data_IF_490001422678
#
_entry.id   IF_490001422678
#
_cell.length_a   1.000
_cell.length_b   1.000
_cell.length_c   1.000
_cell.angle_alpha   90.00
_cell.angle_beta   90.00
_cell.angle_gamma   90.00
#
_symmetry.space_group_name_H-M   'P 1'
#
loop_
_entity.id
_entity.type
_entity.pdbx_description
1 polymer ?
#
# COMPACT_ATOMS: atom_id res chain seq x y z
N UNK A 1 7.02 16.15 -6.68
CA UNK A 1 7.62 14.53 -5.97
C UNK A 1 6.42 15.09 -4.08
N UNK A 2 7.46 15.91 -3.44
CA UNK A 2 7.48 16.59 -2.62
C UNK A 2 6.18 16.75 -2.35
N UNK A 3 4.59 17.39 -3.03
CA UNK A 3 3.62 17.60 -3.19
C UNK A 3 3.05 16.22 -3.25
N UNK A 4 3.46 15.09 -4.04
CA UNK A 4 2.50 13.87 -4.19
C UNK A 4 3.00 12.95 -3.01
N UNK A 5 3.84 13.01 -1.78
CA UNK A 5 4.34 12.72 -0.85
C UNK A 5 2.87 12.90 0.54
N UNK A 6 2.53 14.40 -0.17
CA UNK A 6 1.70 14.90 1.24
C UNK A 6 0.31 14.75 0.53
N UNK A 7 0.09 14.92 -0.65
CA UNK A 7 -1.08 14.56 -1.15
C UNK A 7 -1.44 12.80 -0.53
N UNK A 8 -0.60 12.50 -0.75
CA UNK A 8 -1.08 10.76 -0.43
C UNK A 8 -0.89 10.66 1.07
N UNK A 9 0.21 11.01 1.81
CA UNK A 9 -0.20 11.38 3.61
C UNK A 9 -1.55 11.62 3.44
N UNK A 10 -2.20 12.74 3.16
CA UNK A 10 -3.49 13.26 3.59
C UNK A 10 -4.65 12.18 2.48
N UNK A 11 -4.40 11.48 1.85
CA UNK A 11 -5.40 10.72 1.19
C UNK A 11 -5.40 9.20 2.17
N UNK A 12 -4.07 8.79 2.76
CA UNK A 12 -4.10 7.50 3.41
C UNK A 12 -4.91 8.17 5.07
N UNK A 13 -4.39 8.85 5.37
CA UNK A 13 -4.95 9.32 6.65
C UNK A 13 -6.72 9.49 6.43
N UNK A 14 -6.99 10.21 5.35
CA UNK A 14 -8.69 10.87 5.20
C UNK A 14 -9.30 9.34 4.73
N UNK A 15 -8.77 8.39 4.11
CA UNK A 15 -9.19 6.73 3.97
C UNK A 15 -9.55 5.85 5.44
N UNK A 16 -8.64 6.43 6.11
CA UNK A 16 -9.13 5.90 7.31
C UNK A 16 -10.34 6.09 8.60
N UNK A 17 -10.94 7.21 8.03
CA UNK A 17 -12.48 7.97 8.56
C UNK A 17 -13.39 7.71 7.36
N UNK A 18 -12.90 6.94 6.23
CA UNK A 18 -14.38 6.59 5.30
C UNK A 18 -15.12 5.39 5.87
N UNK A 19 -14.41 4.38 6.81
CA UNK A 19 -15.55 3.44 6.84
C UNK A 19 -15.74 3.32 8.16
N UNK A 20 -17.30 3.51 8.51
CA UNK A 20 -17.83 3.11 10.08
C UNK A 20 -18.96 1.96 10.28
N UNK A 21 -19.06 1.35 11.76
CA UNK A 21 -19.70 0.96 11.94
C UNK A 21 -21.07 0.99 11.12
N UNK A 22 -21.68 2.01 10.88
CA UNK A 22 -22.52 1.86 9.82
C UNK A 22 -22.90 1.90 8.39
N UNK A 23 -21.30 2.31 8.00
CA UNK A 23 -21.60 2.27 6.22
C UNK A 23 -20.86 0.84 5.93
N UNK A 24 -19.94 0.22 6.74
CA UNK A 24 -19.06 -0.95 6.80
C UNK A 24 -19.54 -2.19 6.06
N UNK A 25 -21.29 -2.47 5.93
CA UNK A 25 -21.96 -3.41 5.33
C UNK A 25 -22.03 -3.20 3.70
N UNK A 26 -21.94 -2.09 3.11
CA UNK A 26 -21.52 -1.36 2.25
C UNK A 26 -20.43 -1.31 1.53
N UNK A 27 -19.52 -0.70 2.20
CA UNK A 27 -18.17 -0.23 1.50
C UNK A 27 -16.74 -0.89 2.06
N UNK A 28 -17.17 -1.90 3.24
CA UNK A 28 -16.20 -3.16 3.43
C UNK A 28 -16.03 -4.33 2.80
N UNK A 29 -14.96 -4.19 1.86
CA UNK A 29 -15.47 -5.51 0.91
C UNK A 29 -14.97 -6.66 2.02
N UNK A 30 -15.13 -7.87 1.17
CA UNK A 30 -15.55 -8.71 2.58
C UNK A 30 -16.34 -8.96 3.45
N UNK A 31 -16.35 -8.01 3.85
CA UNK A 31 -18.08 -8.02 4.83
C UNK A 31 -19.38 -7.43 4.22
N UNK A 32 -19.31 -6.74 3.20
CA UNK A 32 -20.47 -6.58 2.30
C UNK A 32 -20.88 -7.75 1.73
N UNK A 33 -19.95 -8.41 1.27
CA UNK A 33 -20.66 -10.03 0.03
C UNK A 33 -20.62 -11.40 1.52
N UNK A 34 -20.31 -11.18 2.72
CA UNK A 34 -20.95 -11.89 3.79
C UNK A 34 -22.53 -12.06 4.21
N UNK A 35 -22.77 -13.10 4.33
CA UNK A 35 -24.40 -13.42 4.34
C UNK A 35 -24.59 -12.84 5.90
N UNK A 36 -25.52 -12.03 6.29
CA UNK A 36 -25.79 -11.64 7.44
C UNK A 36 -25.66 -11.96 8.87
N UNK A 37 -25.60 -13.96 9.15
CA UNK A 37 -25.29 -14.35 9.79
C UNK A 37 -23.66 -14.72 10.01
N UNK A 38 -22.85 -14.43 9.18
CA UNK A 38 -21.81 -14.29 9.49
C UNK A 38 -20.94 -13.50 9.58
N UNK A 39 -21.89 -12.28 9.17
CA UNK A 39 -21.26 -10.38 9.64
C UNK A 39 -21.51 -10.89 11.39
N UNK A 40 -22.21 -10.99 12.19
CA UNK A 40 -22.13 -11.33 13.33
C UNK A 40 -20.79 -12.06 13.95
N UNK A 41 -20.41 -13.00 13.27
CA UNK A 41 -18.72 -13.44 13.76
C UNK A 41 -17.86 -12.51 13.93
N UNK A 42 -17.84 -11.12 12.77
CA UNK A 42 -16.73 -10.28 12.51
C UNK A 42 -16.73 -9.04 14.29
N UNK A 43 -15.78 -8.77 14.78
CA UNK A 43 -15.83 -8.15 15.80
C UNK A 43 -15.54 -6.65 14.44
N UNK A 44 -16.93 -6.53 14.25
CA UNK A 44 -16.66 -5.07 13.37
C UNK A 44 -15.99 -3.63 13.97
N UNK A 45 -16.11 -3.35 15.21
CA UNK A 45 -16.09 -2.60 15.81
C UNK A 45 -14.58 -2.28 16.27
N UNK A 46 -14.53 -3.66 16.68
CA UNK A 46 -12.26 -3.72 16.62
C UNK A 46 -12.11 -3.63 15.16
N UNK A 47 -12.27 -4.09 14.54
CA UNK A 47 -11.55 -4.00 13.28
C UNK A 47 -11.85 -2.50 12.61
N UNK A 48 -13.19 -1.82 12.65
CA UNK A 48 -13.10 -0.50 12.19
C UNK A 48 -11.80 0.99 13.15
N UNK A 49 -11.74 0.48 14.54
CA UNK A 49 -11.05 1.20 15.55
C UNK A 49 -9.02 0.27 14.58
N UNK A 50 -9.09 -0.45 14.35
CA UNK A 50 -7.78 -0.63 13.53
C UNK A 50 -7.33 -0.52 12.35
N UNK A 51 -8.63 -0.26 11.32
CA UNK A 51 -8.51 -0.17 10.26
C UNK A 51 -8.22 1.99 10.25
N UNK A 52 -9.16 2.34 11.14
CA UNK A 52 -8.68 3.77 11.34
C UNK A 52 -6.64 3.95 11.72
N UNK A 53 -6.96 3.64 12.77
CA UNK A 53 -5.32 3.72 13.29
C UNK A 53 -4.24 2.84 12.21
N UNK A 54 -4.34 2.15 11.73
CA UNK A 54 -3.36 1.97 10.60
C UNK A 54 -3.44 3.07 9.45
N UNK A 55 -4.21 2.89 8.95
CA UNK A 55 -4.80 4.55 7.79
C UNK A 55 -3.78 5.29 8.33
N UNK A 56 -4.08 6.26 9.42
CA UNK A 56 -3.19 7.53 10.39
C UNK A 56 -1.84 7.49 10.24
N UNK A 57 -1.29 5.74 10.72
CA UNK A 57 -0.23 5.39 11.47
C UNK A 57 0.62 5.80 9.59
N UNK A 58 -0.42 4.77 8.77
CA UNK A 58 0.48 4.62 7.06
C UNK A 58 0.88 5.92 6.82
N UNK A 59 -0.21 6.91 6.87
CA UNK A 59 -0.02 8.44 6.11
C UNK A 59 1.02 9.11 6.86
N UNK A 60 1.41 9.39 8.24
CA UNK A 60 2.28 9.92 9.01
C UNK A 60 3.39 9.46 8.72
N UNK A 61 3.54 8.02 9.13
CA UNK A 61 4.95 7.38 8.54
C UNK A 61 5.24 7.34 7.02
N UNK A 62 4.60 7.22 6.02
CA UNK A 62 4.85 8.00 4.81
C UNK A 62 5.25 9.26 4.50
N UNK A 63 4.22 9.76 5.45
CA UNK A 63 5.46 11.72 4.94
C UNK A 63 6.53 11.73 5.64
N UNK A 64 6.37 11.02 7.02
CA UNK A 64 7.92 11.47 7.79
C UNK A 64 8.82 10.32 7.00
N UNK A 65 8.83 9.21 6.37
CA UNK A 65 10.19 8.56 5.74
C UNK A 65 10.07 9.28 4.82
N UNK A 66 9.36 9.50 3.58
CA UNK A 66 9.17 9.86 2.25
C UNK A 66 9.57 10.99 2.26
N UNK A 67 9.51 12.36 3.23
CA UNK A 67 10.75 13.66 3.18
C UNK A 67 11.77 13.03 3.57
N UNK A 68 12.35 12.43 4.75
CA UNK A 68 13.46 11.83 4.69
C UNK A 68 14.05 11.20 3.19
N UNK A 69 13.90 10.39 2.77
CA UNK A 69 14.02 10.19 1.43
C UNK A 69 14.43 10.92 0.52
N UNK A 70 13.07 11.98 0.59
CA UNK A 70 13.48 12.89 -0.69
C UNK A 70 14.45 13.55 -0.44
N UNK A 71 14.46 14.31 1.35
CA UNK A 71 15.92 15.43 1.36
C UNK A 71 16.77 15.13 2.01
N UNK A 72 17.12 13.66 2.15
CA UNK A 72 18.60 13.49 3.03
C UNK A 72 19.14 12.48 1.83
N UNK A 73 18.61 11.94 1.02
CA UNK A 73 18.49 10.41 0.87
C UNK A 73 19.10 10.62 -1.23
N UNK A 74 18.22 10.77 -1.58
CA UNK A 74 17.52 10.88 -2.72
C UNK A 74 16.39 10.97 -3.52
N UNK A 75 16.10 11.37 -4.61
CA UNK A 75 14.76 11.71 -5.62
C UNK A 75 14.25 10.41 -5.77
N UNK A 76 15.17 9.78 -6.43
CA UNK A 76 15.15 8.00 -6.74
C UNK A 76 14.32 7.27 -5.81
N UNK A 77 15.57 7.00 -4.81
CA UNK A 77 14.88 6.44 -3.48
C UNK A 77 13.44 6.76 -2.60
N UNK A 78 13.53 8.18 -2.34
CA UNK A 78 12.06 8.44 -2.51
C UNK A 78 11.21 8.12 -3.55
N UNK A 79 11.38 8.12 -4.86
CA UNK A 79 10.43 7.43 -5.67
C UNK A 79 9.88 6.07 -5.65
N UNK A 80 11.06 5.16 -5.35
CA UNK A 80 11.13 3.34 -5.17
C UNK A 80 9.99 3.25 -3.75
N UNK A 81 10.01 4.37 -2.30
CA UNK A 81 9.91 4.70 -1.63
C UNK A 81 8.23 4.59 -1.76
N UNK A 82 7.64 5.97 -2.54
CA UNK A 82 6.34 6.43 -2.94
C UNK A 82 5.67 4.78 -3.29
N UNK A 83 5.92 3.94 -3.93
CA UNK A 83 5.55 2.75 -4.44
C UNK A 83 5.80 1.42 -3.60
N UNK A 84 7.27 1.30 -2.89
CA UNK A 84 6.91 -0.14 -2.45
C UNK A 84 6.21 -0.36 -0.85
N UNK A 85 6.24 1.45 -0.21
CA UNK A 85 5.97 1.23 1.13
C UNK A 85 4.48 1.09 1.23
N UNK A 86 3.56 1.48 0.22
CA UNK A 86 2.26 1.07 0.88
C UNK A 86 1.70 -0.14 0.61
N UNK A 87 2.19 -0.89 -0.43
CA UNK A 87 2.31 -2.21 -0.83
C UNK A 87 2.63 -3.20 -0.01
N UNK A 88 3.96 -2.84 0.82
CA UNK A 88 4.41 -3.64 2.04
C UNK A 88 3.24 -3.63 3.34
N UNK A 89 2.92 -2.06 3.33
CA UNK A 89 2.02 -1.95 4.41
C UNK A 89 0.70 -2.58 4.36
N UNK A 90 0.19 -2.52 3.27
CA UNK A 90 -1.09 -4.05 3.62
C UNK A 90 -0.88 -4.99 3.23
N UNK A 91 -0.13 -5.53 2.77
CA UNK A 91 0.55 -6.66 3.00
C UNK A 91 0.40 -7.23 4.71
N UNK A 92 0.68 -6.12 5.47
CA UNK A 92 0.69 -6.74 6.86
C UNK A 92 -0.65 -6.31 7.53
N UNK A 93 -1.10 -5.24 6.95
CA UNK A 93 -2.73 -5.05 7.29
C UNK A 93 -3.50 -6.50 6.99
N UNK A 94 -3.44 -6.58 5.39
CA UNK A 94 -4.18 -7.67 5.26
C UNK A 94 -3.83 -8.89 6.59
N UNK A 95 -2.81 -9.05 6.45
CA UNK A 95 -1.89 -10.40 7.07
C UNK A 95 -2.70 -10.44 9.14
N UNK A 96 -2.51 -9.13 9.34
CA UNK A 96 -3.11 -8.72 10.54
C UNK A 96 -4.61 -8.98 10.89
N UNK A 97 -5.20 -8.48 10.04
CA UNK A 97 -6.68 -8.24 9.52
C UNK A 97 -7.84 -9.62 10.16
N UNK A 98 -6.84 -10.39 9.74
CA UNK A 98 -7.54 -11.86 9.90
C UNK A 98 -8.04 -12.19 10.99
N UNK A 99 -7.26 -11.56 11.93
CA UNK A 99 -7.79 -11.87 13.58
C UNK A 99 -9.32 -11.55 14.05
N UNK A 100 -9.83 -9.95 13.52
CA UNK A 100 -11.18 -9.89 13.37
C UNK A 100 -12.48 -10.50 12.80
N UNK A 101 -12.15 -11.70 12.47
CA UNK A 101 -13.24 -12.45 11.80
C UNK A 101 -13.01 -14.53 11.81
N UNK A 102 -12.97 -14.07 13.57
CA UNK A 102 -13.19 -15.64 14.08
C UNK A 102 -13.92 -16.49 14.05
N UNK A 103 -13.69 -17.40 13.23
CA UNK A 103 -14.27 -18.88 12.48
C UNK A 103 -14.66 -18.59 11.18
N UNK A 104 -14.37 -17.63 10.75
CA UNK A 104 -14.62 -17.10 9.00
C UNK A 104 -13.08 -17.53 8.44
N UNK A 105 -13.35 -18.01 6.59
CA UNK A 105 -12.39 -18.96 5.93
C UNK A 105 -11.28 -17.41 5.96
N UNK A 106 -10.06 -17.31 6.10
CA UNK A 106 -9.09 -16.18 5.50
C UNK A 106 -8.46 -16.63 3.76
N UNK A 107 -9.09 -17.98 3.46
CA UNK A 107 -8.42 -17.90 2.08
C UNK A 107 -8.41 -16.55 1.32
N UNK A 108 -9.20 -16.01 1.41
CA UNK A 108 -9.47 -14.64 0.26
C UNK A 108 -8.44 -13.61 0.75
N UNK A 109 -7.94 -12.94 2.10
CA UNK A 109 -6.83 -13.02 2.31
C UNK A 109 -5.66 -13.19 2.11
N UNK A 110 -5.43 -14.60 2.02
CA UNK A 110 -4.36 -15.42 1.47
C UNK A 110 -3.93 -15.05 0.10
N UNK A 111 -4.94 -15.07 -0.96
CA UNK A 111 -4.90 -14.61 -2.26
C UNK A 111 -4.63 -13.40 -2.00
N UNK A 112 -5.12 -12.54 -1.60
CA UNK A 112 -4.73 -11.07 -1.24
C UNK A 112 -3.57 -10.81 -1.05
N UNK A 113 -2.71 -11.39 -0.42
CA UNK A 113 -1.72 -11.65 -0.07
C UNK A 113 -0.82 -11.61 -0.91
N UNK A 114 -1.11 -13.06 -1.59
CA UNK A 114 -0.24 -13.39 -2.71
C UNK A 114 -0.11 -12.41 -4.13
N UNK A 115 -1.54 -12.26 -4.07
CA UNK A 115 -1.81 -11.10 -5.57
C UNK A 115 -0.63 -9.58 -5.27
N UNK A 116 -0.72 -8.97 -4.01
CA UNK A 116 0.09 -7.64 -3.27
C UNK A 116 1.46 -8.11 -3.64
N UNK A 117 1.81 -9.42 -3.19
CA UNK A 117 3.22 -10.05 -3.14
C UNK A 117 3.44 -10.18 -4.93
N UNK A 118 3.02 -10.63 -6.10
CA UNK A 118 3.18 -10.18 -7.39
C UNK A 118 2.98 -8.94 -7.54
N UNK A 119 2.20 -8.26 -7.45
CA UNK A 119 2.34 -7.01 -7.93
C UNK A 119 3.57 -5.81 -7.28
N UNK A 120 4.01 -6.20 -6.21
CA UNK A 120 5.53 -5.68 -5.51
C UNK A 120 6.73 -6.05 -6.27
N UNK A 121 6.95 -6.82 -6.18
CA UNK A 121 7.85 -7.80 -7.25
C UNK A 121 7.61 -7.58 -8.47
N UNK A 122 6.54 -7.48 -9.20
CA UNK A 122 6.19 -6.84 -10.97
C UNK A 122 6.71 -5.62 -11.16
N UNK A 123 5.91 -4.83 -10.13
CA UNK A 123 6.69 -3.11 -9.77
C UNK A 123 8.30 -2.87 -9.62
N UNK A 124 8.51 -3.78 -8.63
CA UNK A 124 10.17 -3.73 -8.63
C UNK A 124 11.29 -3.60 -9.47
N UNK A 125 10.43 -4.89 -10.41
CA UNK A 125 11.43 -5.32 -11.91
C UNK A 125 11.44 -4.36 -13.01
N UNK A 126 10.30 -3.80 -12.55
CA UNK A 126 9.93 -2.78 -13.46
C UNK A 126 10.80 -1.49 -13.16
N UNK A 127 10.92 -1.23 -12.33
CA UNK A 127 11.40 -0.29 -11.56
C UNK A 127 13.30 -0.22 -12.05
N UNK A 128 13.29 -1.51 -11.34
CA UNK A 128 15.30 -2.25 -11.49
C UNK A 128 15.21 -1.69 -13.48
N UNK A 129 14.32 -2.22 -14.03
CA UNK A 129 14.41 -1.97 -15.77
C UNK A 129 14.55 -0.31 -15.88
N UNK A 130 13.60 0.81 -15.25
CA UNK A 130 13.56 1.95 -15.76
C UNK A 130 14.81 2.54 -15.00
N UNK A 131 15.84 1.82 -14.09
CA UNK A 131 16.86 2.50 -13.43
C UNK A 131 18.17 1.88 -14.15
N UNK A 132 18.15 1.51 -15.67
CA UNK A 132 18.99 1.27 -16.16
C UNK A 132 19.34 2.25 -16.81
N UNK A 133 20.52 3.09 -16.89
CA UNK A 133 21.23 3.95 -17.95
C UNK A 133 21.67 3.62 -19.46
N UNK A 134 20.92 4.42 -20.31
CA UNK A 134 22.03 4.04 -21.57
C UNK A 134 22.93 4.18 -21.49
N UNK A 135 24.26 3.35 -22.26
CA UNK A 135 25.18 3.39 -22.05
C UNK A 135 25.92 4.40 -23.59
N UNK A 136 26.48 5.18 -22.82
CA UNK A 136 26.68 6.79 -24.33
C UNK A 136 28.15 5.88 -24.80
N UNK A 137 28.05 5.24 -26.19
CA UNK A 137 29.59 4.90 -26.79
C UNK A 137 29.82 5.95 -27.80
N UNK A 138 31.23 6.75 -27.28
CA UNK A 138 31.75 7.53 -27.96
C UNK A 138 32.40 7.00 -29.22
N UNK A 139 31.84 6.95 -30.28
CA UNK A 139 32.92 6.84 -31.75
C UNK A 139 33.35 8.00 -32.19
N UNK A 140 34.63 8.30 -32.76
CA UNK A 140 35.52 9.23 -33.54
C UNK A 140 34.61 9.73 -34.77
N UNK A 141 33.41 9.18 -34.78
CA UNK A 141 32.34 9.73 -35.74
C UNK A 141 30.94 9.90 -35.48
N UNK A 142 30.65 9.17 -34.40
CA UNK A 142 29.40 9.29 -33.76
C UNK A 142 29.22 9.09 -32.40
N UNK A 143 28.11 9.88 -31.99
CA UNK A 143 27.37 9.29 -30.25
C UNK A 143 26.23 9.11 -30.24
N UNK A 144 26.25 7.14 -29.85
CA UNK A 144 25.30 6.61 -29.96
C UNK A 144 25.04 6.34 -28.39
N UNK A 145 23.47 6.40 -28.21
CA UNK A 145 22.98 6.11 -27.01
C UNK A 145 22.43 4.29 -27.31
N UNK A 146 22.94 3.12 -26.43
CA UNK A 146 22.90 1.86 -26.09
C UNK A 146 21.89 1.32 -25.09
#
# INVERSE_FOLDING_TARGET
MIYVLIGMSVLFVAIGFVVTENNAKYLLSGYNTLPEADRKKVDIKAYIAYFRKFHIFLGLSFLVLGALLYYFISRNWAGVFLVVYPVLAYIGFVATSAKYSKGLSTKWNQVGILILIGTLVFVTVLLGYGFKENTLTFDSQSIEFK
#
